data_IF_728553666026
#
_entry.id   IF_728553666026
#
_cell.length_a   1.000
_cell.length_b   1.000
_cell.length_c   1.000
_cell.angle_alpha   90.00
_cell.angle_beta   90.00
_cell.angle_gamma   90.00
#
_symmetry.space_group_name_H-M   'P 1'
#
loop_
_entity.id
_entity.type
_entity.pdbx_description
1 polymer ?
#
# COMPACT_ATOMS: atom_id res chain seq x y z
N UNK A 1 -16.59 0.15 -10.58
CA UNK A 1 -14.91 -0.42 -10.80
C UNK A 1 -13.88 0.76 -11.33
N UNK A 2 -12.99 0.98 -10.66
CA UNK A 2 -12.01 2.12 -11.95
C UNK A 2 -11.10 1.24 -12.57
N UNK A 3 -11.36 1.14 -13.78
CA UNK A 3 -10.64 0.70 -14.93
C UNK A 3 -9.15 0.81 -14.54
N UNK A 4 -8.19 -0.14 -15.25
CA UNK A 4 -6.94 0.01 -15.27
C UNK A 4 -6.24 1.59 -15.86
N UNK A 5 -7.03 1.91 -17.02
CA UNK A 5 -6.38 3.28 -17.50
C UNK A 5 -7.50 4.75 -16.82
N UNK A 6 -8.13 4.72 -15.92
CA UNK A 6 -7.99 5.63 -15.05
C UNK A 6 -7.70 5.95 -13.94
N UNK A 7 -6.71 5.21 -13.82
CA UNK A 7 -5.46 5.88 -13.01
C UNK A 7 -4.22 6.68 -13.46
N UNK A 8 -4.20 6.57 -14.61
CA UNK A 8 -3.08 7.06 -15.52
C UNK A 8 -3.79 8.24 -16.66
N UNK A 9 -2.93 9.89 -16.45
CA UNK A 9 -3.01 10.80 -17.05
C UNK A 9 -3.47 10.09 -18.54
N UNK A 10 -4.32 10.93 -19.51
CA UNK A 10 -4.09 10.57 -20.94
C UNK A 10 -2.95 10.62 -21.62
N UNK A 11 -2.57 9.48 -22.59
CA UNK A 11 -1.41 9.04 -22.84
C UNK A 11 -0.44 9.31 -22.57
N UNK A 12 0.01 8.94 -21.03
CA UNK A 12 0.77 9.00 -20.05
C UNK A 12 0.95 7.48 -19.84
N UNK A 13 2.58 7.24 -18.66
CA UNK A 13 2.43 6.16 -18.03
C UNK A 13 2.33 7.20 -16.33
N UNK A 14 2.02 8.12 -16.16
CA UNK A 14 1.81 8.53 -15.25
C UNK A 14 0.92 8.78 -13.93
N UNK A 15 0.81 8.41 -13.31
CA UNK A 15 -0.75 8.03 -11.88
C UNK A 15 -0.91 10.31 -11.75
N UNK A 16 -2.55 9.73 -12.07
CA UNK A 16 -3.29 11.07 -11.77
C UNK A 16 -2.91 11.25 -10.72
N UNK A 17 -2.52 12.19 -10.13
CA UNK A 17 -2.02 12.86 -8.72
C UNK A 17 -2.71 14.31 -8.98
N UNK A 18 -2.80 15.15 -7.58
CA UNK A 18 -3.55 16.07 -6.62
C UNK A 18 -2.58 17.39 -7.57
N UNK A 19 -1.24 17.09 -7.47
CA UNK A 19 -0.02 18.13 -8.16
C UNK A 19 -0.21 18.21 -9.34
N UNK A 20 -1.52 17.70 -10.15
CA UNK A 20 -1.20 17.79 -11.24
C UNK A 20 -0.16 17.63 -12.52
N UNK A 21 0.99 17.00 -11.90
CA UNK A 21 2.25 16.57 -12.34
C UNK A 21 2.33 14.86 -13.61
N UNK A 22 2.66 15.27 -14.79
CA UNK A 22 2.33 14.48 -15.70
C UNK A 22 3.61 13.47 -16.63
N UNK A 23 4.97 14.35 -15.54
CA UNK A 23 6.19 13.92 -15.99
C UNK A 23 6.70 12.96 -14.68
N UNK A 24 7.05 11.61 -15.47
CA UNK A 24 7.34 10.46 -14.15
C UNK A 24 8.27 10.86 -13.16
N UNK A 25 9.41 11.53 -13.74
CA UNK A 25 11.05 11.79 -12.93
C UNK A 25 10.46 12.86 -11.93
N UNK A 26 9.55 14.49 -12.02
CA UNK A 26 8.87 15.45 -11.49
C UNK A 26 8.00 14.42 -10.33
N UNK A 27 7.05 13.77 -10.69
CA UNK A 27 6.30 12.98 -9.97
C UNK A 27 7.00 12.23 -9.13
N UNK A 28 7.95 10.93 -9.01
CA UNK A 28 8.56 10.61 -8.22
C UNK A 28 9.97 11.60 -7.01
N UNK A 29 10.35 12.44 -7.89
CA UNK A 29 10.63 13.47 -6.97
C UNK A 29 9.88 14.08 -5.95
N UNK A 30 8.38 14.53 -6.46
CA UNK A 30 7.66 15.31 -5.53
C UNK A 30 7.03 14.11 -4.18
N UNK A 31 7.09 12.88 -5.00
CA UNK A 31 6.46 11.42 -4.25
C UNK A 31 7.42 11.52 -2.80
N UNK A 32 8.69 11.77 -3.17
CA UNK A 32 9.68 10.95 -2.18
C UNK A 32 9.84 12.70 -1.16
N UNK A 33 9.90 13.42 -1.36
CA UNK A 33 9.44 14.53 -0.67
C UNK A 33 8.76 13.94 0.27
N UNK A 34 7.20 14.40 -0.36
CA UNK A 34 6.16 14.72 0.83
C UNK A 34 5.95 13.25 1.46
N UNK A 35 6.34 11.90 0.89
CA UNK A 35 6.36 10.71 1.50
C UNK A 35 7.13 10.56 2.82
N UNK A 36 8.76 11.39 2.49
CA UNK A 36 9.30 11.28 3.44
C UNK A 36 9.36 12.20 5.02
N UNK A 37 8.57 13.31 4.48
CA UNK A 37 8.03 14.20 5.34
C UNK A 37 6.75 13.69 6.28
N UNK A 38 6.00 13.21 5.58
CA UNK A 38 4.74 12.36 6.59
C UNK A 38 5.27 11.19 7.28
N UNK A 39 6.32 10.41 6.63
CA UNK A 39 6.88 8.95 7.51
C UNK A 39 7.63 9.65 8.39
N UNK A 40 8.30 11.25 8.45
CA UNK A 40 9.28 11.48 9.70
C UNK A 40 7.97 11.84 10.80
N UNK A 41 6.59 12.46 10.37
CA UNK A 41 5.72 13.40 11.20
C UNK A 41 5.16 12.13 11.85
N UNK A 42 4.93 10.98 11.04
CA UNK A 42 4.12 9.83 11.88
C UNK A 42 5.09 8.77 12.90
N UNK A 43 6.58 9.13 12.69
CA UNK A 43 7.47 8.42 13.75
C UNK A 43 7.79 9.41 14.96
N UNK A 44 7.58 10.98 14.34
CA UNK A 44 7.64 11.70 15.83
C UNK A 44 6.46 11.61 16.22
N UNK A 45 5.03 11.17 16.35
CA UNK A 45 4.02 11.25 16.80
C UNK A 45 3.17 12.84 16.62
N UNK A 46 4.35 13.56 15.60
CA UNK A 46 3.36 14.84 15.08
C UNK A 46 1.60 14.20 14.82
N UNK A 47 1.74 13.15 13.60
CA UNK A 47 0.93 12.75 12.86
C UNK A 47 -0.34 11.31 14.02
N UNK A 48 -0.93 11.58 14.94
CA UNK A 48 -1.25 10.65 15.49
C UNK A 48 -1.99 9.45 14.93
N UNK A 49 -1.68 8.19 14.34
CA UNK A 49 -2.14 7.21 14.22
C UNK A 49 -2.49 6.31 14.99
N UNK A 50 -4.26 5.60 15.24
CA UNK A 50 -4.34 4.80 16.09
C UNK A 50 -3.91 3.13 16.03
N UNK A 51 -2.94 2.44 16.75
CA UNK A 51 -1.87 1.24 16.65
C UNK A 51 -2.94 0.64 16.52
N UNK A 52 -4.14 0.30 15.87
CA UNK A 52 -4.95 -0.91 15.94
C UNK A 52 -4.17 -2.24 15.11
N UNK A 53 -3.87 -1.93 14.55
CA UNK A 53 -2.80 -2.99 14.03
C UNK A 53 -3.87 -4.28 12.90
N UNK A 54 -4.76 -3.46 12.59
CA UNK A 54 -5.70 -3.92 11.74
C UNK A 54 -5.47 -3.00 10.34
N UNK A 55 -6.41 -3.94 9.25
CA UNK A 55 -7.01 -2.98 7.94
C UNK A 55 -6.76 -1.32 7.83
N UNK A 56 -7.43 -1.07 9.43
CA UNK A 56 -8.00 0.68 9.30
C UNK A 56 -6.55 1.14 9.75
N UNK A 57 -5.55 0.36 10.27
CA UNK A 57 -4.37 1.45 10.68
C UNK A 57 -3.37 1.39 9.86
N UNK A 58 -3.38 0.40 8.64
CA UNK A 58 -2.80 0.10 7.58
C UNK A 58 -3.34 1.46 6.49
N UNK A 59 -4.17 1.76 6.28
CA UNK A 59 -5.31 2.26 5.67
C UNK A 59 -5.00 3.89 6.14
N UNK A 60 -4.74 4.14 7.25
CA UNK A 60 -4.42 5.68 7.69
C UNK A 60 -2.89 5.84 7.42
N UNK A 61 -2.22 4.87 7.25
CA UNK A 61 -0.89 4.94 7.42
C UNK A 61 -0.55 5.26 5.87
N UNK A 62 -1.10 5.03 5.49
CA UNK A 62 -1.08 5.36 3.73
C UNK A 62 -2.03 6.01 3.59
N UNK A 63 -2.74 6.81 4.19
CA UNK A 63 -3.59 7.75 3.96
C UNK A 63 -2.71 8.60 4.31
N UNK A 64 -1.74 8.93 5.15
CA UNK A 64 -1.19 10.27 5.32
C UNK A 64 0.00 10.60 4.59
N UNK A 65 0.68 9.00 4.29
CA UNK A 65 1.98 9.13 3.66
C UNK A 65 1.47 9.97 1.99
N UNK A 66 0.06 9.19 1.33
CA UNK A 66 0.02 9.92 0.08
C UNK A 66 -1.04 10.71 -0.14
N UNK A 67 -1.89 11.15 0.91
CA UNK A 67 -2.70 11.97 0.66
C UNK A 67 -2.60 13.41 0.12
N UNK A 68 -1.36 13.68 0.33
CA UNK A 68 -1.25 14.80 -0.56
C UNK A 68 -0.98 14.76 -1.86
N UNK A 69 -0.32 13.37 -2.69
CA UNK A 69 -0.15 13.11 -3.59
C UNK A 69 -1.66 12.36 -4.86
N UNK A 70 -3.04 11.65 -3.79
CA UNK A 70 -3.04 10.71 -4.59
C UNK A 70 -4.76 10.78 -3.37
N UNK A 71 -5.92 11.25 -4.51
CA UNK A 71 -6.92 11.17 -3.87
C UNK A 71 -7.24 9.83 -3.58
N UNK A 72 -7.22 8.89 -4.05
CA UNK A 72 -7.49 7.44 -3.29
C UNK A 72 -6.31 6.80 -2.77
N UNK A 73 -5.91 7.73 -1.66
CA UNK A 73 -4.99 7.42 -0.52
C UNK A 73 -5.49 6.77 -0.05
N UNK A 74 -5.49 5.68 1.05
CA UNK A 74 -5.98 4.78 1.97
C UNK A 74 -7.15 3.65 1.57
N UNK A 75 -7.53 3.94 0.11
CA UNK A 75 -8.44 3.45 -0.23
C UNK A 75 -7.71 1.56 -1.18
N UNK A 76 -8.41 0.83 -1.15
CA UNK A 76 -7.80 -0.74 -1.59
C UNK A 76 -7.95 -0.31 -2.99
N UNK A 77 -7.04 -1.23 -3.82
CA UNK A 77 -6.89 -1.01 -5.18
C UNK A 77 -8.12 -1.72 -5.86
N UNK A 78 -8.66 -1.11 -7.34
CA UNK A 78 -10.12 -1.57 -8.13
C UNK A 78 -9.47 -2.72 -9.19
N UNK A 79 -8.05 -2.68 -8.81
CA UNK A 79 -7.73 -3.75 -10.29
C UNK A 79 -7.08 -4.82 -9.42
N UNK A 80 -6.86 -5.63 -10.59
CA UNK A 80 -5.77 -6.66 -9.96
C UNK A 80 -4.43 -6.19 -10.76
N UNK A 81 -3.29 -6.71 -10.22
CA UNK A 81 -2.19 -6.11 -10.18
C UNK A 81 -0.97 -6.97 -10.29
N UNK A 82 0.54 -7.68 -11.06
CA UNK A 82 1.10 -8.27 -11.06
C UNK A 82 2.66 -7.67 -11.28
N UNK A 83 3.65 -8.02 -10.44
CA UNK A 83 4.96 -7.53 -10.64
C UNK A 83 5.46 -9.20 -11.21
N UNK A 84 6.72 -8.90 -12.24
CA UNK A 84 7.40 -10.06 -12.72
C UNK A 84 7.19 -10.65 -13.18
N UNK A 85 5.87 -11.32 -13.69
CA UNK A 85 4.70 -12.09 -14.53
C UNK A 85 4.15 -12.77 -12.70
N UNK A 86 4.59 -12.38 -11.53
CA UNK A 86 4.14 -12.86 -10.59
C UNK A 86 2.64 -12.08 -10.07
N UNK A 87 1.65 -12.73 -10.04
CA UNK A 87 0.08 -12.22 -9.53
C UNK A 87 0.27 -11.73 -7.82
N UNK A 88 -0.46 -10.38 -7.39
CA UNK A 88 -1.12 -10.24 -6.04
C UNK A 88 -2.21 -10.99 -6.21
N UNK A 89 -2.63 -10.93 -4.38
CA UNK A 89 -4.12 -11.62 -4.67
C UNK A 89 -5.04 -10.60 -5.56
N UNK A 90 -6.36 -11.12 -5.72
CA UNK A 90 -7.73 -10.83 -6.48
C UNK A 90 -7.92 -9.81 -6.16
N UNK A 91 -8.41 -9.11 -6.50
CA UNK A 91 -9.01 -7.79 -5.57
C UNK A 91 -10.31 -8.23 -4.16
N UNK A 92 -10.93 -8.93 -4.65
CA UNK A 92 -11.99 -9.57 -4.14
C UNK A 92 -11.27 -10.19 -2.77
N UNK A 93 -9.76 -10.58 -2.83
CA UNK A 93 -9.51 -11.34 -1.53
C UNK A 93 -8.73 -10.41 -1.05
N UNK A 94 -8.70 -9.15 -1.08
CA UNK A 94 -8.03 -8.27 -0.33
C UNK A 94 -8.31 -8.37 0.99
N UNK A 95 -9.40 -7.80 1.58
CA UNK A 95 -10.22 -7.75 2.78
C UNK A 95 -9.65 -9.03 3.61
N UNK A 96 -9.89 -10.61 2.84
CA UNK A 96 -9.54 -11.71 3.71
C UNK A 96 -8.20 -11.93 4.17
N UNK A 97 -7.04 -11.25 3.08
CA UNK A 97 -5.55 -11.42 3.91
C UNK A 97 -5.33 -10.63 4.75
N UNK A 98 -6.11 -9.09 4.91
CA UNK A 98 -6.00 -8.44 6.11
C UNK A 98 -6.63 -8.45 6.84
N UNK A 99 -7.72 -9.19 7.08
CA UNK A 99 -8.22 -9.85 8.47
C UNK A 99 -7.77 -10.91 8.71
N UNK A 100 -7.22 -12.04 8.07
CA UNK A 100 -6.12 -13.19 8.27
C UNK A 100 -4.59 -12.90 8.94
N UNK A 101 -4.37 -11.73 8.56
CA UNK A 101 -3.24 -10.89 9.06
C UNK A 101 -3.78 -10.26 10.50
N UNK A 102 -4.67 -9.42 10.76
CA UNK A 102 -4.90 -8.66 11.97
C UNK A 102 -5.09 -10.11 12.87
N UNK A 103 -5.65 -11.39 12.62
CA UNK A 103 -6.21 -12.29 13.55
C UNK A 103 -4.59 -12.46 13.88
N UNK A 104 -3.65 -13.18 13.27
CA UNK A 104 -2.32 -13.56 13.43
C UNK A 104 -1.83 -12.63 14.28
N UNK A 105 -1.14 -10.78 13.90
CA UNK A 105 -1.03 -9.99 14.94
C UNK A 105 -2.32 -10.26 16.44
N UNK A 106 -3.06 -10.18 16.43
CA UNK A 106 -4.19 -10.07 18.05
C UNK A 106 -3.27 -11.39 18.51
N UNK A 107 -3.16 -12.57 17.55
CA UNK A 107 -2.90 -14.04 18.29
C UNK A 107 -1.50 -14.11 18.60
N UNK A 108 -0.98 -13.11 18.67
CA UNK A 108 0.74 -13.12 18.67
C UNK A 108 1.43 -12.94 20.01
N UNK A 109 1.77 -13.62 20.95
CA UNK A 109 2.14 -12.95 22.28
C UNK A 109 3.61 -11.72 21.84
N UNK A 110 3.84 -10.81 20.93
CA UNK A 110 4.85 -10.05 20.31
C UNK A 110 6.02 -9.78 21.59
N UNK A 111 5.61 -9.31 22.88
CA UNK A 111 6.58 -8.94 23.71
C UNK A 111 7.57 -10.15 24.26
N UNK A 112 7.23 -10.97 24.40
CA UNK A 112 7.31 -12.30 24.50
C UNK A 112 8.48 -13.34 23.84
N UNK A 113 8.43 -13.03 22.79
CA UNK A 113 8.68 -14.13 21.16
C UNK A 113 10.34 -13.89 21.31
N UNK A 114 10.85 -15.15 21.47
CA UNK A 114 12.12 -15.51 21.59
C UNK A 114 12.45 -14.54 19.81
N UNK A 115 13.74 -14.10 19.50
CA UNK A 115 14.24 -14.10 17.98
C UNK A 115 13.75 -14.71 17.11
N UNK A 116 14.21 -15.68 17.06
CA UNK A 116 13.71 -16.62 16.36
C UNK A 116 12.72 -16.61 15.63
N UNK A 117 11.59 -16.82 16.71
CA UNK A 117 10.20 -16.88 16.32
C UNK A 117 8.90 -15.26 16.16
N UNK A 118 10.27 -14.32 16.70
CA UNK A 118 9.81 -12.80 16.25
C UNK A 118 9.84 -12.36 14.85
N UNK A 119 11.34 -13.40 14.07
CA UNK A 119 11.78 -13.34 12.93
C UNK A 119 10.40 -14.11 11.91
N UNK A 120 10.34 -15.16 12.16
CA UNK A 120 9.06 -16.21 12.04
C UNK A 120 7.60 -15.33 11.52
N UNK A 121 7.22 -14.75 12.49
CA UNK A 121 6.17 -14.56 12.66
C UNK A 121 5.82 -12.78 11.86
N UNK A 122 6.44 -12.20 12.09
CA UNK A 122 6.70 -10.83 11.33
C UNK A 122 7.20 -10.82 10.07
N UNK A 123 7.93 -11.70 9.53
CA UNK A 123 7.98 -12.75 8.18
C UNK A 123 6.70 -13.37 7.70
N UNK A 124 5.67 -13.93 8.63
CA UNK A 124 4.68 -14.27 8.26
C UNK A 124 3.17 -13.19 8.22
N UNK A 125 3.33 -12.10 8.71
CA UNK A 125 2.51 -10.94 8.40
C UNK A 125 2.66 -9.98 7.66
N UNK A 126 4.18 -10.24 6.96
CA UNK A 126 4.73 -9.37 5.87
C UNK A 126 4.35 -10.30 4.87
N UNK A 127 4.55 -11.07 4.60
CA UNK A 127 4.10 -11.99 3.28
C UNK A 127 2.86 -12.16 3.26
N UNK A 128 1.68 -12.11 4.42
CA UNK A 128 0.25 -11.78 3.66
C UNK A 128 -0.13 -10.39 3.68
N UNK A 129 0.38 -9.33 3.63
CA UNK A 129 0.15 -7.95 3.45
C UNK A 129 1.14 -8.07 2.02
N UNK A 130 1.67 -8.20 1.77
CA UNK A 130 2.43 -8.36 0.60
C UNK A 130 1.86 -8.85 -0.63
N UNK A 131 1.15 -10.18 -0.01
CA UNK A 131 0.36 -11.15 -1.41
C UNK A 131 -1.25 -10.36 -1.34
N UNK A 132 -1.34 -9.75 -0.64
CA UNK A 132 -2.39 -8.46 -0.58
C UNK A 132 -2.28 -7.79 -1.39
N UNK A 133 -1.44 -7.09 -1.22
CA UNK A 133 -0.83 -5.86 -1.80
C UNK A 133 -1.79 -4.85 -2.30
N UNK A 134 -2.61 -4.04 -0.91
CA UNK A 134 -3.74 -3.95 -1.25
C UNK A 134 -4.09 -2.08 -1.74
N UNK A 135 -2.79 -2.06 -2.15
CA UNK A 135 -3.32 -0.44 -2.80
C UNK A 135 -2.62 -0.27 -3.94
N UNK A 136 -2.83 0.56 -5.20
CA UNK A 136 -2.33 0.88 -6.23
C UNK A 136 -0.77 1.34 -6.32
N UNK A 137 0.11 2.18 -5.08
CA UNK A 137 0.92 2.60 -5.33
C UNK A 137 1.82 2.08 -4.04
N UNK A 138 2.60 2.10 -3.77
CA UNK A 138 3.59 1.58 -2.61
C UNK A 138 4.71 2.26 -2.63
N UNK A 139 4.86 3.03 -1.64
CA UNK A 139 6.67 3.86 -1.32
C UNK A 139 7.59 2.98 -2.09
N UNK A 140 8.25 1.23 -1.93
CA UNK A 140 8.67 0.76 -3.08
C UNK A 140 8.46 0.78 -4.00
N UNK A 141 8.99 1.71 -5.37
CA UNK A 141 9.12 1.44 -6.50
C UNK A 141 9.02 0.41 -7.48
N UNK A 142 8.03 -0.02 -7.42
CA UNK A 142 7.58 -1.69 -8.03
C UNK A 142 6.27 -1.12 -9.10
N UNK A 143 6.97 -1.02 -10.51
CA UNK A 143 6.46 -0.96 -11.62
C UNK A 143 4.95 -2.28 -12.01
N UNK A 144 4.27 -1.95 -11.05
CA UNK A 144 3.25 -3.03 -10.67
C UNK A 144 2.74 -2.94 -12.31
N UNK A 145 2.29 -4.16 -12.92
CA UNK A 145 1.50 -4.07 -14.11
C UNK A 145 0.15 -4.54 -13.77
N UNK A 146 -0.95 -3.33 -14.65
CA UNK A 146 -2.58 -3.97 -13.88
C UNK A 146 -2.83 -4.73 -15.38
N UNK A 147 -3.66 -5.86 -14.92
CA UNK A 147 -3.83 -6.84 -16.10
C UNK A 147 -5.33 -6.06 -16.59
N UNK A 148 -5.26 -6.24 -18.08
CA UNK A 148 -6.86 -6.07 -18.40
C UNK A 148 -7.76 -7.08 -18.37
N UNK A 149 -8.89 -7.24 -17.58
CA UNK A 149 -9.82 -7.80 -17.39
C UNK A 149 -10.27 -8.62 -18.79
N UNK A 150 -9.82 -10.17 -18.65
CA UNK A 150 -10.11 -10.52 -20.30
C UNK A 150 -11.63 -11.01 -20.30
N UNK A 151 -12.22 -10.55 -21.37
CA UNK A 151 -13.83 -10.16 -21.40
C UNK A 151 -13.88 -11.92 -22.09
#
# INVERSE_FOLDING_TARGET
>A
MTTPAEYFWPGTTVLINKLGIRDADELAAAEYVLTTAAERDIRAGIIDIPRTFDAVHLDAIHRELFGEIYEWAGQHRGVDMSKGGLEFADVTRIDSYLADTAHIIAGTDWPHLERAAFVEETARVYSYVNTAHPYRYLYRRSTCTTRRTRA
#
